data_IF_103087290556
#
_entry.id   IF_103087290556
#
_cell.length_a   1.000
_cell.length_b   1.000
_cell.length_c   1.000
_cell.angle_alpha   90.00
_cell.angle_beta   90.00
_cell.angle_gamma   90.00
#
_symmetry.space_group_name_H-M   'P 1'
#
loop_
_entity.id
_entity.type
_entity.pdbx_description
1 polymer ?
#
# COMPACT_ATOMS: atom_id res chain seq x y z
N UNK A 1 14.23 -3.33 8.17
CA UNK A 1 12.93 -3.78 7.00
C UNK A 1 11.98 -3.24 6.66
N UNK A 2 11.55 -3.01 5.42
CA UNK A 2 10.28 -2.54 5.04
C UNK A 2 8.98 -2.53 4.75
N UNK A 3 8.25 -2.01 3.96
CA UNK A 3 6.71 -2.84 3.97
C UNK A 3 6.59 -1.97 2.50
N UNK A 4 5.79 -2.88 1.71
CA UNK A 4 4.97 -2.07 0.83
C UNK A 4 3.45 -2.69 0.76
N UNK A 5 2.47 -1.73 0.25
CA UNK A 5 1.06 -1.48 0.59
C UNK A 5 0.24 -0.87 -0.27
N UNK A 6 -0.89 -1.26 0.01
CA UNK A 6 -1.98 -0.82 -1.60
C UNK A 6 -2.61 0.08 -0.46
N UNK A 7 -3.25 1.31 -0.78
CA UNK A 7 -3.95 1.99 -0.56
C UNK A 7 -5.56 2.07 -1.67
N UNK A 8 -6.88 1.88 -1.44
CA UNK A 8 -8.28 2.02 -2.08
C UNK A 8 -8.07 3.28 -1.79
N UNK A 9 -8.50 4.08 -2.81
CA UNK A 9 -8.76 5.30 -3.16
C UNK A 9 -10.14 5.38 -3.37
N UNK A 10 -10.50 6.60 -2.66
CA UNK A 10 -12.24 7.03 -3.07
C UNK A 10 -12.96 6.70 -4.36
N UNK A 11 -12.27 6.56 -5.41
CA UNK A 11 -12.57 6.47 -6.79
C UNK A 11 -12.25 5.09 -7.04
N UNK A 12 -12.29 3.92 -5.89
CA UNK A 12 -11.95 2.46 -5.99
C UNK A 12 -10.20 2.06 -6.32
N UNK A 13 -9.58 3.34 -7.31
CA UNK A 13 -8.67 2.64 -7.93
C UNK A 13 -7.66 2.28 -6.36
N UNK A 14 -6.01 1.69 -6.71
CA UNK A 14 -5.71 1.37 -5.67
C UNK A 14 -4.24 1.97 -6.10
N UNK A 15 -3.87 2.39 -5.09
CA UNK A 15 -2.36 2.91 -4.90
C UNK A 15 -1.35 2.24 -4.58
N UNK A 16 -0.17 1.74 -5.20
CA UNK A 16 1.41 1.11 -4.15
C UNK A 16 2.07 2.07 -3.92
N UNK A 17 2.33 1.67 -2.67
CA UNK A 17 3.52 2.77 -2.33
C UNK A 17 4.39 1.46 -1.04
N UNK A 18 5.69 2.38 -0.92
CA UNK A 18 7.21 1.55 0.13
C UNK A 18 6.80 2.90 1.54
N UNK A 19 7.44 2.10 2.38
CA UNK A 19 7.96 2.96 3.42
C UNK A 19 8.30 1.79 4.67
N UNK A 20 9.07 2.58 5.64
CA UNK A 20 9.37 1.80 6.92
C UNK A 20 8.64 2.52 8.07
N UNK A 21 7.42 3.18 7.70
CA UNK A 21 6.60 3.28 8.64
C UNK A 21 4.95 3.15 8.36
N UNK A 22 4.45 2.11 7.86
CA UNK A 22 2.99 1.98 7.10
C UNK A 22 1.94 2.99 8.04
N UNK A 23 1.62 3.04 9.67
CA UNK A 23 1.06 4.12 10.08
C UNK A 23 1.34 5.45 9.58
N UNK A 24 2.44 5.91 9.99
CA UNK A 24 2.81 7.40 9.58
C UNK A 24 2.21 7.58 8.06
N UNK A 25 2.73 6.71 7.22
CA UNK A 25 2.57 7.05 6.09
C UNK A 25 1.22 6.91 5.47
N UNK A 26 0.16 6.23 5.61
CA UNK A 26 -1.12 5.99 6.03
C UNK A 26 -2.00 7.55 6.25
N UNK A 27 -1.34 8.01 7.39
CA UNK A 27 -1.74 9.26 8.06
C UNK A 27 -1.26 10.82 7.04
N UNK A 28 -0.43 10.33 6.67
CA UNK A 28 0.02 11.48 5.72
C UNK A 28 -0.53 11.20 4.59
N UNK A 29 -1.19 10.44 4.03
CA UNK A 29 -1.77 10.05 2.55
C UNK A 29 -3.04 10.63 2.97
N UNK A 30 -3.70 10.57 4.21
CA UNK A 30 -4.50 11.08 4.57
C UNK A 30 -5.32 12.76 4.86
N UNK A 31 -3.75 12.94 5.46
CA UNK A 31 -3.48 14.45 5.43
C UNK A 31 -3.24 15.06 3.65
N UNK A 32 -3.33 14.34 2.86
CA UNK A 32 -2.84 14.47 1.21
C UNK A 32 -1.61 15.72 1.18
N UNK A 33 -0.42 14.71 1.95
CA UNK A 33 1.09 15.53 2.02
C UNK A 33 1.88 14.78 1.51
N UNK A 34 1.85 13.15 1.44
CA UNK A 34 2.19 12.12 1.07
C UNK A 34 2.39 11.86 -0.43
N UNK A 35 1.69 11.79 -1.69
CA UNK A 35 1.43 12.01 -3.16
C UNK A 35 0.31 12.99 -3.67
N UNK A 36 0.43 13.47 -4.93
CA UNK A 36 -0.88 14.59 -5.48
C UNK A 36 -1.83 13.34 -5.88
N UNK A 37 -1.34 12.00 -6.43
CA UNK A 37 -2.47 11.21 -6.49
C UNK A 37 -3.71 10.87 -5.58
N UNK A 38 -2.53 10.49 -4.34
CA UNK A 38 -3.42 10.29 -3.65
C UNK A 38 -4.26 11.58 -2.44
N UNK A 39 -3.55 12.76 -3.06
CA UNK A 39 -4.39 13.98 -2.02
C UNK A 39 -5.51 14.12 -3.17
N UNK A 40 -5.34 13.52 -3.82
CA UNK A 40 -6.87 14.06 -5.40
C UNK A 40 -7.95 13.04 -5.08
N UNK A 41 -7.74 11.84 -4.24
CA UNK A 41 -9.08 10.83 -4.25
C UNK A 41 -9.36 10.45 -2.97
N UNK A 42 -8.83 11.47 -1.63
CA UNK A 42 -9.31 10.95 -0.62
C UNK A 42 -10.59 11.20 -0.45
N UNK A 43 -11.63 10.22 0.38
CA UNK A 43 -10.33 9.50 1.30
C UNK A 43 -9.59 7.92 0.86
N UNK A 44 -9.18 7.54 1.91
CA UNK A 44 -8.47 6.15 1.61
C UNK A 44 -8.48 4.97 2.60
N UNK A 45 -8.85 4.54 2.33
CA UNK A 45 -8.23 2.97 3.42
C UNK A 45 -7.03 1.82 3.22
N UNK A 46 -6.32 1.29 4.13
CA UNK A 46 -5.01 0.48 3.33
C UNK A 46 -6.56 -0.61 3.06
N UNK A 47 -5.53 -1.26 2.08
CA UNK A 47 -6.01 -1.80 1.86
C UNK A 47 -5.36 -3.80 1.66
N UNK A 48 -4.11 -3.87 2.08
CA UNK A 48 -3.12 -4.57 2.18
C UNK A 48 -1.74 -3.90 2.56
N UNK A 49 -1.01 -4.72 2.95
CA UNK A 49 0.57 -4.42 2.88
C UNK A 49 1.19 -5.47 3.42
N UNK A 50 2.25 -5.60 3.40
CA UNK A 50 3.35 -6.21 3.47
C UNK A 50 5.12 -6.29 4.01
N UNK A 51 5.77 -7.02 4.48
CA UNK A 51 6.79 -6.29 4.76
C UNK A 51 8.08 -7.47 4.57
N UNK A 52 8.88 -6.84 4.06
CA UNK A 52 10.35 -7.23 3.82
C UNK A 52 11.33 -7.11 4.12
N UNK A 53 12.32 -7.60 3.77
CA UNK A 53 13.86 -7.31 4.32
C UNK A 53 14.30 -5.84 4.52
N UNK A 54 14.22 -5.59 3.44
CA UNK A 54 14.91 -4.29 2.85
C UNK A 54 14.20 -3.25 2.25
N UNK A 55 14.76 -1.84 2.40
CA UNK A 55 14.16 -1.01 1.62
C UNK A 55 14.58 -1.46 -0.06
N UNK A 56 15.22 -1.82 -0.33
CA UNK A 56 15.78 -2.48 -1.85
C UNK A 56 14.89 -3.46 -2.38
N UNK A 57 14.58 -4.01 -1.58
CA UNK A 57 13.64 -5.13 -1.29
C UNK A 57 11.67 -4.53 -1.75
N UNK A 58 11.46 -3.75 -0.80
CA UNK A 58 10.36 -2.61 -1.30
C UNK A 58 10.05 -1.96 -2.27
N UNK A 59 11.59 -1.29 -2.61
CA UNK A 59 11.42 -0.82 -3.95
C UNK A 59 11.18 -1.62 -5.34
N UNK A 60 12.03 -2.92 -5.30
CA UNK A 60 11.60 -3.68 -6.46
C UNK A 60 10.17 -4.17 -6.36
N UNK A 61 9.65 -4.89 -5.15
CA UNK A 61 8.67 -5.30 -4.46
C UNK A 61 7.11 -4.47 -5.62
N UNK A 62 7.54 -3.15 -5.24
CA UNK A 62 6.50 -1.64 -5.39
C UNK A 62 6.33 -1.53 -7.42
N UNK A 63 7.90 -1.81 -7.49
CA UNK A 63 7.63 -1.58 -9.27
C UNK A 63 7.18 -2.83 -9.50
N UNK A 64 7.30 -4.10 -9.26
CA UNK A 64 6.56 -5.25 -9.99
C UNK A 64 4.75 -5.00 -9.48
N UNK A 65 4.60 -4.85 -8.48
CA UNK A 65 3.23 -4.15 -8.35
C UNK A 65 2.16 -3.54 -9.08
N UNK A 66 3.12 -2.34 -9.05
CA UNK A 66 3.00 -1.17 -9.94
C UNK A 66 2.25 -1.66 -11.32
N UNK A 67 3.62 -2.96 -11.86
CA UNK A 67 3.25 -3.30 -13.63
C UNK A 67 2.14 -4.48 -13.22
N UNK A 68 1.19 -5.00 -12.41
CA UNK A 68 0.01 -5.90 -12.56
C UNK A 68 -1.16 -4.96 -12.64
N UNK A 69 -1.72 -5.69 -13.56
CA UNK A 69 -2.97 -5.17 -14.31
C UNK A 69 -3.99 -5.00 -12.39
N UNK A 70 -5.25 -4.50 -13.27
CA UNK A 70 -5.92 -4.02 -11.93
C UNK A 70 -7.01 -5.75 -11.29
N UNK A 71 -6.99 -6.17 -12.05
CA UNK A 71 -7.67 -7.53 -11.45
C UNK A 71 -6.34 -7.97 -10.73
N UNK A 72 -5.14 -7.85 -10.75
CA UNK A 72 -4.24 -8.81 -10.18
C UNK A 72 -3.63 -7.57 -9.09
N UNK A 73 -4.23 -6.62 -9.02
CA UNK A 73 -4.03 -6.35 -7.61
C UNK A 73 -5.32 -6.10 -6.92
N UNK A 74 -5.88 -5.92 -7.59
CA UNK A 74 -7.46 -6.46 -6.25
C UNK A 74 -7.35 -7.59 -5.94
N UNK A 75 -6.85 -8.83 -6.20
CA UNK A 75 -6.35 -10.02 -5.68
C UNK A 75 -5.29 -9.63 -4.75
N UNK A 76 -4.74 -9.28 -4.84
CA UNK A 76 -3.08 -8.98 -4.17
C UNK A 76 -4.33 -8.18 -2.67
N UNK A 77 -4.99 -7.18 -2.80
CA UNK A 77 -6.11 -6.85 -1.79
C UNK A 77 -7.43 -7.45 -1.38
N UNK A 78 -7.24 -8.16 -1.66
CA UNK A 78 -8.16 -9.60 -1.21
C UNK A 78 -7.69 -10.71 -0.46
N UNK A 79 -6.23 -10.96 -0.15
CA UNK A 79 -5.34 -11.89 0.07
C UNK A 79 -4.75 -12.93 -0.77
N UNK A 80 -4.47 -12.59 -2.11
CA UNK A 80 -3.65 -13.57 -2.51
C UNK A 80 -2.21 -13.34 -2.15
N UNK A 81 -2.30 -14.52 -2.11
CA UNK A 81 -0.38 -14.70 -1.60
C UNK A 81 0.85 -13.86 -2.84
N UNK A 82 1.46 -13.32 -1.86
CA UNK A 82 2.41 -12.71 -2.32
C UNK A 82 3.89 -13.04 -2.34
N UNK A 83 4.56 -13.55 -3.22
CA UNK A 83 5.87 -13.97 -3.28
C UNK A 83 6.81 -13.48 -2.72
N UNK A 84 8.10 -13.83 -1.42
CA UNK A 84 8.80 -13.27 -0.81
C UNK A 84 8.70 -11.94 0.14
N UNK A 85 7.30 -11.68 0.33
CA UNK A 85 6.91 -10.91 1.22
C UNK A 85 5.98 -11.58 1.94
N UNK A 86 5.75 -10.99 3.17
CA UNK A 86 5.00 -11.28 4.45
C UNK A 86 3.85 -10.48 4.84
N UNK A 87 2.56 -10.69 4.61
CA UNK A 87 1.55 -10.21 4.59
C UNK A 87 1.17 -9.56 6.16
N UNK A 88 1.08 -8.47 6.36
CA UNK A 88 0.95 -7.26 7.87
C UNK A 88 -0.40 -6.57 7.69
N UNK A 89 -0.91 -6.46 8.91
CA UNK A 89 -1.99 -5.98 9.53
C UNK A 89 -2.19 -5.03 10.57
N UNK A 90 -2.19 -3.79 10.15
CA UNK A 90 -2.01 -2.42 11.20
C UNK A 90 -3.58 -2.51 11.46
N UNK A 91 -3.85 -1.88 12.89
CA UNK A 91 -4.60 -1.40 13.18
C UNK A 91 -5.57 -0.41 12.77
N UNK A 92 -7.05 -0.34 12.27
CA UNK A 92 -7.62 1.11 11.68
C UNK A 92 -7.27 2.05 13.09
N UNK A 93 -7.00 3.11 12.58
CA UNK A 93 -7.65 4.09 13.70
C UNK A 93 -9.23 4.49 14.44
N UNK A 94 -9.30 4.12 15.98
CA UNK A 94 -10.39 4.62 15.80
C UNK A 94 -11.30 5.44 15.59
N UNK A 95 -12.65 5.98 15.10
CA UNK A 95 -13.20 7.41 14.90
C UNK A 95 -13.73 7.72 15.86
#
# INVERSE_FOLDING_TARGET
MAFVYLLRCADNSLYCGWTVDVPKRVKAHALGTASRYTAARRPHALAAAWEVPSRTDARRLEARIKRLTRPEKQALAAGSPLAGATPVRFASPEP
#
